data_IF_716316167139
#
_entry.id   IF_716316167139
#
_cell.length_a   1.000
_cell.length_b   1.000
_cell.length_c   1.000
_cell.angle_alpha   90.00
_cell.angle_beta   90.00
_cell.angle_gamma   90.00
#
_symmetry.space_group_name_H-M   'P 1'
#
loop_
_entity.id
_entity.type
_entity.pdbx_description
1 polymer ?
#
# COMPACT_ATOMS: atom_id res chain seq x y z
N UNK A 1 -1.89 -8.57 24.81
CA UNK A 1 -2.31 -9.03 23.39
C UNK A 1 -3.42 -8.43 23.07
N UNK A 2 -4.27 -7.58 22.48
CA UNK A 2 -5.57 -7.44 22.42
C UNK A 2 -6.05 -8.28 21.21
N UNK A 3 -7.08 -9.09 22.20
CA UNK A 3 -7.81 -10.14 21.97
C UNK A 3 -9.31 -9.66 21.27
N UNK A 4 -9.68 -8.49 20.71
CA UNK A 4 -11.10 -8.45 20.45
C UNK A 4 -11.36 -7.99 18.76
N UNK A 5 -10.26 -7.93 18.22
CA UNK A 5 -9.99 -7.37 16.73
C UNK A 5 -10.86 -8.54 15.86
N UNK A 6 -12.00 -8.01 15.24
CA UNK A 6 -12.83 -9.49 14.16
C UNK A 6 -11.70 -9.39 12.88
N UNK A 7 -11.69 -10.29 12.44
CA UNK A 7 -10.65 -10.01 11.29
C UNK A 7 -10.91 -9.71 10.01
N UNK A 8 -10.04 -8.66 9.36
CA UNK A 8 -10.25 -7.09 8.55
C UNK A 8 -10.75 -8.56 7.11
N UNK A 9 -10.81 -9.58 7.76
CA UNK A 9 -11.40 -10.37 6.23
C UNK A 9 -11.32 -11.51 6.52
N UNK A 10 -13.31 -11.71 6.64
CA UNK A 10 -13.80 -13.53 6.86
C UNK A 10 -13.93 -14.19 5.70
N UNK A 11 -12.64 -15.15 5.11
CA UNK A 11 -12.83 -15.79 4.08
C UNK A 11 -11.40 -16.82 3.73
N UNK A 12 -11.70 -17.61 2.81
CA UNK A 12 -10.27 -18.32 2.17
C UNK A 12 -9.79 -17.84 1.15
N UNK A 13 -8.54 -18.32 1.30
CA UNK A 13 -7.72 -18.10 -0.43
C UNK A 13 -7.92 -16.91 -0.72
N UNK A 14 -8.56 -16.11 -1.66
CA UNK A 14 -8.58 -15.03 -2.24
C UNK A 14 -9.40 -13.63 -1.33
N UNK A 15 -10.17 -13.89 -0.99
CA UNK A 15 -11.12 -13.46 0.12
C UNK A 15 -10.50 -12.61 1.22
N UNK A 16 -9.72 -13.84 1.58
CA UNK A 16 -8.45 -13.35 2.95
C UNK A 16 -7.43 -12.19 2.52
N UNK A 17 -6.97 -12.16 0.99
CA UNK A 17 -6.11 -11.78 0.49
C UNK A 17 -6.76 -10.70 -0.09
N UNK A 18 -8.03 -9.39 0.34
CA UNK A 18 -8.61 -8.83 -0.38
C UNK A 18 -7.52 -7.30 -0.16
N UNK A 19 -7.36 -7.24 0.60
CA UNK A 19 -6.00 -6.02 1.26
C UNK A 19 -4.48 -6.39 1.44
N UNK A 20 -4.66 -8.02 1.36
CA UNK A 20 -3.13 -8.30 1.07
C UNK A 20 -2.34 -7.99 -0.35
N UNK A 21 -3.17 -8.55 -1.54
CA UNK A 21 -2.81 -8.26 -2.41
C UNK A 21 -2.55 -6.98 -3.20
N UNK A 22 -3.31 -5.97 -2.70
CA UNK A 22 -2.98 -4.04 -3.42
C UNK A 22 -1.67 -3.89 -2.66
N UNK A 23 -1.04 -4.59 -1.25
CA UNK A 23 -0.43 -4.50 -0.43
C UNK A 23 1.17 -4.98 -1.22
N UNK A 24 1.53 -6.18 -1.60
CA UNK A 24 1.58 -7.13 -2.43
C UNK A 24 2.78 -6.64 -3.76
N UNK A 25 1.17 -6.11 -4.32
CA UNK A 25 1.28 -5.94 -5.93
C UNK A 25 2.11 -3.98 -5.61
N UNK A 26 1.60 -3.21 -4.63
CA UNK A 26 2.28 -2.27 -3.96
C UNK A 26 4.00 -2.54 -4.31
N UNK A 27 4.37 -3.05 -2.92
CA UNK A 27 5.47 -3.29 -3.24
C UNK A 27 6.05 -3.90 -4.56
N UNK A 28 5.49 -4.39 -5.28
CA UNK A 28 6.35 -5.60 -6.36
C UNK A 28 6.65 -4.35 -7.70
N UNK A 29 5.46 -3.78 -7.52
CA UNK A 29 5.52 -2.57 -9.18
C UNK A 29 5.66 -1.15 -8.34
N UNK A 30 5.23 -0.68 -7.26
CA UNK A 30 6.01 0.58 -7.13
C UNK A 30 6.77 1.40 -6.35
N UNK A 31 7.57 -0.18 -5.94
CA UNK A 31 8.96 0.44 -5.46
C UNK A 31 9.88 0.05 -6.50
N UNK A 32 9.46 -0.93 -7.62
CA UNK A 32 11.22 -0.69 -8.33
C UNK A 32 10.69 0.64 -9.45
N UNK A 33 9.40 0.81 -9.57
CA UNK A 33 8.95 1.73 -10.64
C UNK A 33 9.94 3.74 -9.35
N UNK A 34 9.63 3.44 -8.15
CA UNK A 34 9.97 4.60 -7.67
C UNK A 34 11.42 5.00 -7.64
N UNK A 35 12.08 3.81 -6.96
CA UNK A 35 13.30 3.61 -7.00
C UNK A 35 14.37 4.16 -8.22
N UNK A 36 13.67 3.36 -9.43
CA UNK A 36 14.69 3.63 -10.44
C UNK A 36 14.37 5.02 -10.99
N UNK A 37 13.04 5.77 -11.26
CA UNK A 37 12.77 7.01 -11.31
C UNK A 37 13.46 8.08 -10.27
N UNK A 38 13.43 7.90 -9.20
CA UNK A 38 14.79 8.31 -7.94
C UNK A 38 16.52 8.27 -8.60
N UNK A 39 16.43 7.11 -9.07
CA UNK A 39 18.21 6.95 -9.29
C UNK A 39 18.31 7.53 -10.59
N UNK A 40 17.76 8.01 -11.91
CA UNK A 40 17.53 8.26 -13.27
C UNK A 40 17.38 10.06 -13.14
N UNK A 41 16.74 10.52 -12.58
CA UNK A 41 15.88 11.52 -12.62
C UNK A 41 16.49 12.50 -11.49
N UNK A 42 16.95 11.57 -10.43
CA UNK A 42 17.19 12.48 -8.99
C UNK A 42 16.04 13.50 -8.26
N UNK A 43 15.22 13.22 -9.20
CA UNK A 43 13.82 14.51 -8.75
C UNK A 43 12.79 13.77 -8.08
N UNK A 44 12.56 13.64 -6.78
CA UNK A 44 11.73 13.29 -5.65
C UNK A 44 10.59 13.55 -5.82
N UNK A 45 9.56 14.70 -6.49
CA UNK A 45 8.48 15.46 -6.94
C UNK A 45 8.00 14.17 -7.97
N UNK A 46 9.02 13.93 -9.16
CA UNK A 46 8.51 13.31 -10.32
C UNK A 46 8.55 11.47 -10.08
N UNK A 47 9.07 11.22 -8.89
CA UNK A 47 8.86 9.86 -8.45
C UNK A 47 7.95 9.48 -7.23
N UNK A 48 7.46 10.64 -6.26
CA UNK A 48 6.15 10.94 -5.73
C UNK A 48 4.85 10.70 -7.05
N UNK A 49 5.02 11.40 -8.09
CA UNK A 49 3.78 12.02 -8.66
C UNK A 49 3.56 10.40 -9.41
N UNK A 50 4.30 9.73 -10.18
CA UNK A 50 4.79 8.49 -10.73
C UNK A 50 4.33 7.08 -9.97
N UNK A 51 4.87 7.39 -8.72
CA UNK A 51 4.40 6.51 -7.26
C UNK A 51 3.22 6.24 -7.21
N UNK A 52 2.57 7.46 -6.86
CA UNK A 52 1.20 7.50 -6.59
C UNK A 52 0.56 7.18 -7.88
N UNK A 53 0.94 7.49 -9.50
CA UNK A 53 -0.29 7.02 -10.36
C UNK A 53 -0.06 5.77 -10.51
N UNK A 54 0.76 4.80 -10.04
CA UNK A 54 1.10 3.75 -10.37
C UNK A 54 0.38 2.79 -9.09
N UNK A 55 0.25 3.36 -7.85
CA UNK A 55 -0.08 3.14 -6.55
C UNK A 55 -1.43 2.92 -6.67
N UNK A 56 -2.23 4.26 -7.53
CA UNK A 56 -3.91 4.33 -7.42
C UNK A 56 -4.16 3.35 -8.80
N UNK A 57 -3.48 2.67 -9.78
CA UNK A 57 -3.60 1.80 -10.29
C UNK A 57 -3.89 0.73 -9.79
N UNK A 58 -2.75 -0.04 -9.11
CA UNK A 58 -2.56 -1.14 -8.35
C UNK A 58 -4.09 -1.47 -7.17
N UNK A 59 -4.11 -0.15 -6.20
CA UNK A 59 -5.22 -0.53 -5.53
C UNK A 59 -6.51 -0.56 -6.28
N UNK A 60 -6.78 0.54 -7.16
CA UNK A 60 -8.17 0.37 -8.10
C UNK A 60 -8.25 -0.92 -8.49
N UNK A 61 -6.97 -1.32 -9.63
CA UNK A 61 -6.79 -2.52 -10.03
C UNK A 61 -7.33 -3.67 -8.91
N UNK A 62 -7.02 -3.99 -7.95
CA UNK A 62 -7.34 -4.78 -6.70
C UNK A 62 -9.22 -4.57 -6.87
N UNK A 63 -9.24 -3.48 -6.27
CA UNK A 63 -10.78 -2.74 -5.76
C UNK A 63 -11.78 -3.25 -7.27
N UNK A 64 -11.27 -3.36 -8.42
CA UNK A 64 -12.20 -3.52 -9.32
C UNK A 64 -11.96 -5.18 -9.86
N UNK A 65 -10.94 -6.41 -9.47
CA UNK A 65 -10.91 -7.54 -9.42
C UNK A 65 -11.32 -8.41 -8.24
N UNK A 66 -11.03 -7.57 -7.26
CA UNK A 66 -10.96 -8.17 -5.59
C UNK A 66 -12.08 -7.78 -4.54
N UNK A 67 -12.65 -6.47 -5.12
CA UNK A 67 -14.02 -6.19 -4.26
C UNK A 67 -13.63 -5.19 -3.52
N UNK A 68 -11.86 -5.05 -3.29
CA UNK A 68 -11.57 -4.09 -2.21
C UNK A 68 -12.33 -2.51 -2.10
N UNK A 69 -12.84 -2.36 -0.83
CA UNK A 69 -13.58 -0.67 -0.92
C UNK A 69 -12.70 0.38 -1.66
N UNK A 70 -13.83 0.99 -2.49
CA UNK A 70 -12.76 2.28 -3.63
C UNK A 70 -12.32 3.27 -2.60
N UNK A 71 -12.89 3.82 -1.44
CA UNK A 71 -12.50 4.61 -0.24
C UNK A 71 -11.69 4.47 0.02
N UNK A 72 -11.08 2.92 0.70
CA UNK A 72 -10.05 2.76 1.51
C UNK A 72 -8.37 2.84 0.30
N UNK A 73 -9.11 2.00 -1.04
CA UNK A 73 -7.96 2.13 -2.04
C UNK A 73 -7.58 3.83 -2.43
N UNK A 74 -8.35 5.18 -1.97
CA UNK A 74 -7.95 6.01 -2.36
C UNK A 74 -7.28 6.59 -1.03
N UNK A 75 -7.34 6.12 -0.11
CA UNK A 75 -6.73 6.37 1.48
C UNK A 75 -5.04 5.58 1.38
N UNK A 76 -5.65 4.02 1.34
CA UNK A 76 -4.31 3.47 1.05
C UNK A 76 -2.65 3.28 0.40
N UNK A 77 -3.59 3.93 -1.15
CA UNK A 77 -2.24 4.35 -2.21
C UNK A 77 -1.54 5.12 -2.06
N UNK A 78 -1.92 6.47 -1.13
CA UNK A 78 -0.48 7.35 -0.57
C UNK A 78 -0.10 6.88 0.31
N UNK A 79 -0.90 6.37 1.37
CA UNK A 79 0.18 6.18 2.43
C UNK A 79 1.25 4.79 1.68
N UNK A 80 1.24 3.95 0.59
CA UNK A 80 2.08 2.94 0.22
C UNK A 80 3.26 3.43 -0.38
N UNK A 81 2.79 5.00 -1.06
CA UNK A 81 3.96 6.00 -1.56
C UNK A 81 4.88 7.01 -0.44
N UNK A 82 4.02 7.13 0.70
CA UNK A 82 4.42 7.81 1.57
C UNK A 82 5.07 6.81 2.59
N UNK A 83 5.30 5.76 2.64
CA UNK A 83 6.54 4.62 3.04
C UNK A 83 7.81 4.72 2.23
N UNK A 84 8.06 5.25 0.89
CA UNK A 84 8.66 5.20 0.55
C UNK A 84 9.47 6.41 0.41
N UNK A 85 9.40 7.37 1.12
CA UNK A 85 9.37 9.02 1.52
C UNK A 85 10.35 9.16 2.57
N UNK A 86 10.35 8.78 3.86
CA UNK A 86 11.47 8.78 4.78
C UNK A 86 12.24 7.76 4.85
N UNK A 87 13.45 8.49 4.75
CA UNK A 87 14.66 7.20 4.90
C UNK A 87 14.93 7.20 5.98
N UNK A 88 14.54 5.59 6.66
CA UNK A 88 15.03 5.64 7.94
C UNK A 88 15.73 4.85 8.47
N UNK A 89 17.08 5.40 8.98
CA UNK A 89 18.49 4.47 8.96
C UNK A 89 18.44 2.97 9.39
N UNK A 90 17.25 2.57 10.05
CA UNK A 90 17.17 1.37 10.61
C UNK A 90 16.25 0.58 10.27
N UNK A 91 15.11 1.20 9.15
CA UNK A 91 13.72 0.65 8.39
C UNK A 91 14.00 0.54 6.97
N UNK A 92 13.97 -0.95 6.47
CA UNK A 92 13.55 -1.04 5.13
C UNK A 92 13.13 0.05 4.49
N UNK A 93 12.97 0.43 3.34
CA UNK A 93 12.00 1.33 3.00
C UNK A 93 11.10 0.71 2.32
N UNK A 94 11.63 -0.40 1.97
CA UNK A 94 10.29 -1.72 1.69
C UNK A 94 9.16 -2.12 2.55
N UNK A 95 10.00 -2.38 3.62
CA UNK A 95 9.31 -2.88 5.02
C UNK A 95 8.57 -1.73 5.32
N UNK A 96 8.79 -0.19 4.97
CA UNK A 96 7.75 1.08 5.33
C UNK A 96 6.54 0.99 4.46
N UNK A 97 6.72 0.61 2.97
CA UNK A 97 5.94 0.67 2.54
C UNK A 97 4.99 -0.12 2.32
N UNK A 98 5.04 -1.66 3.20
CA UNK A 98 3.83 -2.49 3.84
C UNK A 98 3.71 -1.74 4.98
N UNK A 99 4.13 -1.56 5.67
CA UNK A 99 3.70 -0.69 7.65
C UNK A 99 2.65 0.04 7.54
N UNK A 100 2.67 1.52 6.84
CA UNK A 100 1.74 2.16 6.50
C UNK A 100 0.91 2.21 5.76
N UNK A 101 0.56 1.45 4.97
CA UNK A 101 -0.61 0.87 4.79
C UNK A 101 -1.61 0.12 5.11
N UNK A 102 -1.04 -1.10 5.86
CA UNK A 102 -1.12 -1.82 6.84
C UNK A 102 -1.15 -1.24 8.30
N UNK A 103 -0.81 -0.20 8.54
CA UNK A 103 -1.17 0.47 9.72
C UNK A 103 -1.95 1.41 9.57
N UNK A 104 -2.64 2.18 8.67
CA UNK A 104 -3.50 2.27 7.64
C UNK A 104 -4.73 1.70 7.78
N UNK A 105 -5.07 0.89 7.25
CA UNK A 105 -5.66 -0.25 7.55
C UNK A 105 -6.30 -1.22 8.63
N UNK A 106 -5.47 -0.90 9.64
CA UNK A 106 -5.77 -1.23 11.19
C UNK A 106 -6.14 -0.27 11.60
N UNK A 107 -5.76 0.86 11.58
CA UNK A 107 -7.01 1.82 12.33
C UNK A 107 -8.55 1.81 11.96
N UNK A 108 -8.45 1.42 10.23
CA UNK A 108 -9.97 1.44 9.52
C UNK A 108 -10.59 0.26 9.97
N UNK A 109 -9.81 -0.62 10.65
CA UNK A 109 -10.60 -1.84 11.05
C UNK A 109 -12.08 -1.55 11.65
N UNK A 110 -12.03 -0.54 12.52
CA UNK A 110 -13.87 -0.55 12.70
C UNK A 110 -14.27 0.03 12.11
N UNK A 111 -14.56 0.45 10.65
CA UNK A 111 -14.97 1.07 10.24
C UNK A 111 -14.86 0.01 8.79
N UNK A 112 -13.95 -1.09 8.53
CA UNK A 112 -14.67 -1.71 7.61
C UNK A 112 -15.30 -2.63 7.86
#
# INVERSE_FOLDING_TARGET
>A
LVTGMEPFTSGAGFEAGIYGFPLIFGLTFVDPIMGEIKRIKRDMKVAIAVGMVTSYIVWIGCSLWLGTPMWVCILLAPLTVLGELPPVKYIDDNATMILFPLSGLLLLSPFL
#
